data_IF_019568873575
#
_entry.id   IF_019568873575
#
_cell.length_a   1.000
_cell.length_b   1.000
_cell.length_c   1.000
_cell.angle_alpha   90.00
_cell.angle_beta   90.00
_cell.angle_gamma   90.00
#
_symmetry.space_group_name_H-M   'P 1'
#
loop_
_entity.id
_entity.type
_entity.pdbx_description
1 polymer ?
#
# COMPACT_ATOMS: atom_id res chain seq x y z
N UNK A 1 -19.92 3.53 -5.86
CA UNK A 1 -20.83 3.92 -4.95
C UNK A 1 -20.61 3.31 -4.08
N UNK A 2 -21.01 3.74 -2.49
CA UNK A 2 -21.48 3.62 -1.41
C UNK A 2 -22.89 2.84 -1.41
N UNK A 3 -23.53 1.87 -0.98
CA UNK A 3 -25.11 1.66 -0.94
C UNK A 3 -25.74 2.73 -0.22
N UNK A 4 -26.81 3.18 -1.14
CA UNK A 4 -27.77 4.15 -0.65
C UNK A 4 -27.47 5.72 -1.68
N UNK A 5 -26.27 5.28 -1.87
CA UNK A 5 -26.18 6.41 -2.67
C UNK A 5 -26.99 6.51 -3.99
N UNK A 6 -27.67 7.94 -4.39
CA UNK A 6 -28.31 8.42 -5.17
C UNK A 6 -28.11 8.28 -6.89
N UNK A 7 -28.79 8.08 -7.72
CA UNK A 7 -28.52 8.16 -9.16
C UNK A 7 -28.19 9.39 -9.37
N UNK A 8 -28.77 10.46 -8.91
CA UNK A 8 -27.83 11.71 -9.38
C UNK A 8 -26.64 11.98 -8.44
N UNK A 9 -26.84 11.22 -7.89
CA UNK A 9 -24.92 11.57 -6.93
C UNK A 9 -24.10 10.67 -7.66
N UNK A 10 -24.33 10.03 -8.41
CA UNK A 10 -23.74 8.62 -9.12
C UNK A 10 -23.34 9.51 -10.73
N UNK A 11 -24.48 10.52 -11.17
CA UNK A 11 -24.43 10.47 -12.46
C UNK A 11 -23.23 11.86 -12.25
N UNK A 12 -23.36 13.03 -11.04
CA UNK A 12 -22.66 13.92 -10.67
C UNK A 12 -21.06 13.41 -10.94
N UNK A 13 -20.78 12.41 -10.51
CA UNK A 13 -19.66 12.02 -9.94
C UNK A 13 -19.04 11.39 -11.36
N UNK A 14 -19.60 10.36 -12.27
CA UNK A 14 -19.75 9.85 -13.48
C UNK A 14 -19.17 11.10 -14.62
N UNK A 15 -20.02 11.92 -14.33
CA UNK A 15 -19.42 13.27 -15.40
C UNK A 15 -18.36 14.36 -15.05
N UNK A 16 -18.20 14.10 -13.34
CA UNK A 16 -16.98 15.14 -13.74
C UNK A 16 -15.68 13.90 -13.58
N UNK A 17 -15.95 12.59 -13.75
CA UNK A 17 -14.84 11.95 -13.89
C UNK A 17 -14.65 11.82 -15.74
N UNK A 18 -16.05 12.11 -16.47
CA UNK A 18 -15.49 11.70 -18.15
C UNK A 18 -15.14 13.14 -18.55
N UNK A 19 -15.23 14.68 -17.35
CA UNK A 19 -14.80 15.92 -18.20
C UNK A 19 -13.11 16.39 -17.41
N UNK A 20 -12.08 15.26 -16.66
CA UNK A 20 -11.49 15.38 -16.80
C UNK A 20 -10.25 15.03 -18.21
N UNK A 21 -10.04 16.37 -18.38
CA UNK A 21 -8.69 16.23 -19.64
C UNK A 21 -7.51 15.89 -19.18
N UNK A 22 -7.15 15.34 -18.24
CA UNK A 22 -5.73 14.54 -17.91
C UNK A 22 -6.06 13.69 -17.11
N UNK A 23 -5.35 12.60 -17.01
CA UNK A 23 -5.52 11.44 -16.42
C UNK A 23 -4.92 11.37 -15.16
N UNK A 24 -4.83 10.48 -13.87
CA UNK A 24 -4.64 10.78 -12.88
C UNK A 24 -2.84 10.98 -12.82
N UNK A 25 -2.51 10.21 -13.63
CA UNK A 25 -0.68 10.32 -13.34
C UNK A 25 -0.68 11.97 -14.20
N UNK A 26 -0.69 12.30 -15.29
CA UNK A 26 -0.61 13.81 -15.45
C UNK A 26 -1.10 15.17 -14.21
N UNK A 27 -2.06 14.66 -13.60
CA UNK A 27 -2.90 15.42 -12.32
C UNK A 27 -1.56 15.65 -11.32
N UNK A 28 -1.14 14.72 -10.83
CA UNK A 28 -0.28 14.20 -9.67
C UNK A 28 1.06 14.83 -10.23
N UNK A 29 1.96 15.04 -11.20
CA UNK A 29 2.84 15.29 -12.55
C UNK A 29 2.74 16.81 -12.63
N UNK A 30 1.49 17.42 -12.55
CA UNK A 30 1.09 18.84 -12.99
C UNK A 30 1.52 19.53 -11.28
N UNK A 31 1.60 18.81 -10.55
CA UNK A 31 1.81 19.31 -8.96
C UNK A 31 0.61 18.75 -8.14
N UNK A 32 -1.02 18.48 -8.36
CA UNK A 32 -1.87 18.30 -8.12
C UNK A 32 -1.86 17.43 -6.69
N UNK A 33 -2.35 17.88 -5.44
CA UNK A 33 -2.29 16.66 -4.95
C UNK A 33 -3.66 16.60 -4.75
N UNK A 34 -3.54 14.62 -4.09
CA UNK A 34 -4.97 14.06 -3.82
C UNK A 34 -6.17 14.43 -3.23
N UNK A 35 -6.06 15.75 -2.22
CA UNK A 35 -7.17 16.07 -1.77
C UNK A 35 -7.28 17.16 -3.51
N UNK A 36 -6.87 17.81 -3.82
CA UNK A 36 -7.43 18.42 -4.75
C UNK A 36 -7.78 17.76 -6.63
N UNK A 37 -7.38 16.60 -6.64
CA UNK A 37 -8.15 15.75 -7.12
C UNK A 37 -9.19 15.19 -6.70
N UNK A 38 -9.45 14.62 -5.66
CA UNK A 38 -10.92 14.38 -4.79
C UNK A 38 -11.57 15.52 -4.96
N UNK A 39 -10.96 16.91 -4.84
CA UNK A 39 -12.06 18.54 -4.71
C UNK A 39 -12.76 18.15 -6.07
N UNK A 40 -12.15 18.13 -7.34
CA UNK A 40 -12.34 18.37 -8.59
C UNK A 40 -13.64 17.01 -8.98
N UNK A 41 -13.07 15.66 -8.38
CA UNK A 41 -14.05 15.02 -9.16
C UNK A 41 -15.36 14.73 -8.00
N UNK A 42 -15.50 15.13 -6.71
CA UNK A 42 -17.07 15.19 -6.28
C UNK A 42 -17.31 17.17 -6.07
N UNK A 43 -16.98 17.40 -7.22
CA UNK A 43 -17.32 18.83 -7.24
C UNK A 43 -18.96 18.85 -7.61
N UNK A 44 -19.89 19.69 -7.15
CA UNK A 44 -21.27 19.85 -7.81
C UNK A 44 -22.06 18.70 -6.87
N UNK A 45 -21.71 17.71 -6.26
CA UNK A 45 -22.12 16.91 -4.75
C UNK A 45 -22.81 17.56 -3.55
N UNK A 46 -23.79 17.61 -3.57
CA UNK A 46 -24.39 18.12 -2.39
C UNK A 46 -24.01 16.82 -1.16
N UNK A 47 -23.14 17.87 -0.15
CA UNK A 47 -23.17 17.62 1.49
C UNK A 47 -24.05 16.30 2.31
N UNK A 48 -25.54 16.83 1.79
CA UNK A 48 -26.47 16.60 2.59
C UNK A 48 -27.47 15.42 2.55
N UNK A 49 -27.11 14.59 1.25
CA UNK A 49 -27.86 13.75 0.91
C UNK A 49 -26.98 12.39 1.55
N UNK A 50 -26.18 12.49 2.53
CA UNK A 50 -25.67 12.40 3.23
C UNK A 50 -26.75 11.94 4.74
N UNK A 51 -27.81 11.82 4.83
CA UNK A 51 -29.08 11.85 5.68
C UNK A 51 -28.57 10.39 6.69
N UNK A 52 -27.74 8.95 6.75
CA UNK A 52 -27.97 7.56 7.70
C UNK A 52 -26.45 7.59 8.14
N UNK A 53 -26.10 8.92 8.34
CA UNK A 53 -24.23 9.11 9.34
C UNK A 53 -25.29 9.06 10.41
N UNK A 54 -26.51 9.23 11.01
CA UNK A 54 -26.69 9.11 12.10
C UNK A 54 -26.80 8.23 12.97
N UNK A 55 -26.75 6.95 12.74
CA UNK A 55 -26.79 5.67 13.44
C UNK A 55 -25.62 4.43 13.83
N UNK A 56 -24.39 5.51 12.99
CA UNK A 56 -23.42 4.18 13.17
C UNK A 56 -22.34 4.28 13.66
N UNK A 57 -21.80 6.00 14.65
CA UNK A 57 -21.03 6.15 14.98
C UNK A 57 -21.07 6.74 16.28
N UNK A 58 -21.14 6.36 17.55
CA UNK A 58 -21.97 7.02 18.71
C UNK A 58 -20.83 8.31 18.90
N UNK A 59 -22.23 9.03 19.80
CA UNK A 59 -21.70 10.01 20.22
C UNK A 59 -20.98 10.97 19.89
N UNK A 60 -20.64 11.06 18.72
CA UNK A 60 -20.17 12.78 18.55
C UNK A 60 -20.88 13.45 17.30
N UNK A 61 -21.87 14.05 17.98
CA UNK A 61 -22.54 14.92 16.65
C UNK A 61 -21.66 16.14 15.87
N UNK A 62 -21.17 15.65 15.01
CA UNK A 62 -20.78 16.54 13.88
C UNK A 62 -22.41 17.30 14.24
N UNK A 63 -22.27 18.89 14.34
CA UNK A 63 -23.53 19.51 13.63
C UNK A 63 -23.85 19.74 12.37
N UNK A 64 -24.85 19.65 12.23
CA UNK A 64 -25.51 20.00 10.45
C UNK A 64 -24.36 20.89 10.00
N UNK A 65 -24.33 22.19 10.76
CA UNK A 65 -23.29 23.12 10.27
C UNK A 65 -21.88 22.88 10.72
N UNK A 66 -21.49 22.11 11.14
CA UNK A 66 -20.12 21.41 11.04
C UNK A 66 -20.05 20.92 9.65
N UNK A 67 -21.12 20.27 9.02
CA UNK A 67 -20.68 19.14 7.92
C UNK A 67 -21.17 20.25 6.51
N UNK A 68 -21.77 20.83 6.79
CA UNK A 68 -22.70 22.23 5.68
C UNK A 68 -21.38 22.72 4.77
N UNK A 69 -20.30 23.14 5.72
CA UNK A 69 -18.64 22.99 5.27
C UNK A 69 -17.91 22.08 4.59
N UNK A 70 -18.12 21.07 4.58
CA UNK A 70 -17.14 19.81 4.55
C UNK A 70 -18.00 19.11 3.13
N UNK A 71 -17.16 20.03 1.87
CA UNK A 71 -17.35 18.96 0.36
C UNK A 71 -17.17 17.76 0.64
N UNK A 72 -15.79 17.25 1.13
CA UNK A 72 -15.23 16.14 1.44
C UNK A 72 -14.80 16.10 3.08
N UNK A 73 -14.70 14.83 3.80
CA UNK A 73 -14.29 14.55 4.75
C UNK A 73 -12.74 13.90 5.03
N UNK A 74 -12.19 14.79 5.36
CA UNK A 74 -10.85 13.79 5.51
C UNK A 74 -10.33 12.85 6.50
N UNK A 75 -10.61 11.51 6.53
CA UNK A 75 -10.52 11.06 7.67
C UNK A 75 -9.40 10.28 8.31
N UNK A 76 -8.01 10.41 7.54
CA UNK A 76 -6.50 9.95 7.62
C UNK A 76 -5.59 10.26 6.61
N UNK A 77 -4.44 10.75 7.04
CA UNK A 77 -3.79 11.02 5.79
C UNK A 77 -2.41 9.92 6.27
N UNK A 78 -1.98 9.38 5.29
CA UNK A 78 -0.66 8.25 5.39
C UNK A 78 -0.13 8.70 3.76
N UNK A 79 0.95 8.50 3.81
CA UNK A 79 2.11 8.06 2.71
C UNK A 79 2.92 6.77 2.37
N UNK A 80 1.85 6.15 1.47
CA UNK A 80 2.67 5.18 1.07
C UNK A 80 3.69 4.81 0.80
N UNK A 81 4.93 3.74 1.69
CA UNK A 81 6.36 3.80 1.30
C UNK A 81 6.24 2.40 0.40
N UNK A 82 7.37 2.56 -0.64
CA UNK A 82 7.72 1.19 -0.88
C UNK A 82 8.72 0.14 0.61
N UNK A 83 7.79 -0.85 1.02
CA UNK A 83 8.39 -1.56 1.86
C UNK A 83 8.84 -3.24 1.73
N UNK A 84 9.24 -3.61 2.05
CA UNK A 84 10.12 -4.84 1.66
C UNK A 84 10.45 -5.21 3.04
N UNK A 85 10.14 -6.83 3.52
CA UNK A 85 10.16 -7.12 4.70
C UNK A 85 11.43 -8.71 4.86
N UNK A 86 11.98 -8.62 3.49
CA UNK A 86 13.26 -9.48 3.34
C UNK A 86 14.51 -8.98 4.23
N UNK A 87 14.94 -9.98 5.23
CA UNK A 87 16.40 -9.48 6.00
C UNK A 87 16.97 -11.08 6.01
N UNK A 88 18.60 -10.77 6.20
CA UNK A 88 19.57 -11.61 6.55
C UNK A 88 19.08 -13.22 6.94
N UNK A 89 18.42 -13.08 8.35
CA UNK A 89 17.36 -13.99 8.95
C UNK A 89 16.43 -14.85 8.26
N UNK A 90 16.12 -14.12 7.57
CA UNK A 90 15.31 -14.81 6.41
C UNK A 90 15.40 -15.71 5.16
N UNK A 91 16.65 -14.82 4.81
CA UNK A 91 17.98 -15.44 3.21
C UNK A 91 18.20 -17.12 4.25
N UNK A 92 18.98 -16.80 5.37
CA UNK A 92 19.45 -17.97 6.04
C UNK A 92 18.29 -19.20 6.14
N UNK A 93 17.30 -19.14 6.63
CA UNK A 93 16.00 -19.53 6.28
C UNK A 93 15.72 -20.36 5.40
N UNK A 94 15.66 -19.54 4.09
CA UNK A 94 15.58 -20.40 2.76
C UNK A 94 16.67 -20.74 2.36
N UNK A 95 18.02 -20.54 2.42
CA UNK A 95 19.12 -20.77 1.97
C UNK A 95 19.37 -22.69 2.09
N UNK A 96 18.85 -22.73 4.05
CA UNK A 96 18.87 -24.31 4.43
C UNK A 96 18.17 -25.33 3.73
N UNK A 97 16.85 -24.55 3.20
CA UNK A 97 16.34 -25.37 2.09
C UNK A 97 17.10 -26.03 1.16
N UNK A 98 17.78 -25.85 0.25
CA UNK A 98 18.74 -26.50 -0.30
C UNK A 98 19.48 -27.33 0.25
N UNK A 99 19.70 -27.56 1.34
CA UNK A 99 20.59 -28.70 1.91
C UNK A 99 22.39 -28.63 2.25
N UNK A 100 22.86 -29.53 3.05
CA UNK A 100 23.84 -29.60 2.84
C UNK A 100 25.18 -29.70 1.95
N UNK A 101 24.62 -30.44 0.86
CA UNK A 101 25.42 -30.94 -0.29
C UNK A 101 25.87 -29.86 -1.05
N UNK A 102 24.63 -29.25 -1.34
CA UNK A 102 24.19 -27.94 -2.66
C UNK A 102 24.85 -26.60 -1.54
N UNK A 103 24.90 -26.08 -0.41
CA UNK A 103 25.01 -25.49 0.01
C UNK A 103 26.73 -25.62 0.15
N UNK A 104 27.51 -26.33 0.60
CA UNK A 104 29.04 -26.89 0.07
C UNK A 104 29.69 -26.66 -1.03
N UNK A 105 28.45 -27.26 -2.15
CA UNK A 105 28.81 -26.96 -3.29
C UNK A 105 29.12 -25.95 -3.89
N UNK A 106 27.86 -24.71 -3.60
CA UNK A 106 28.15 -23.60 -3.77
C UNK A 106 29.34 -22.76 -3.00
N UNK A 107 29.55 -22.95 -1.79
CA UNK A 107 30.90 -23.06 -0.83
C UNK A 107 32.24 -22.98 -1.69
N UNK A 108 32.13 -24.03 -2.46
CA UNK A 108 33.30 -24.31 -3.29
C UNK A 108 33.76 -24.36 -4.53
N UNK A 109 32.18 -23.46 -5.21
CA UNK A 109 32.45 -23.16 -6.67
C UNK A 109 32.43 -21.78 -6.73
N UNK A 110 31.53 -20.81 -5.59
CA UNK A 110 32.21 -19.40 -5.63
C UNK A 110 32.63 -18.58 -3.91
N UNK A 111 33.08 -19.34 -2.94
CA UNK A 111 33.44 -19.19 -1.98
C UNK A 111 32.10 -18.68 -1.23
N UNK A 112 30.68 -18.82 -1.18
CA UNK A 112 29.94 -17.79 -0.50
C UNK A 112 28.22 -18.35 -1.16
N UNK A 113 27.29 -18.33 -0.68
CA UNK A 113 26.16 -18.65 -0.72
C UNK A 113 25.26 -17.40 -0.80
N UNK A 114 24.58 -16.89 -2.67
CA UNK A 114 23.88 -15.61 -2.91
C UNK A 114 22.50 -16.13 -2.60
N UNK A 115 21.75 -15.29 -2.65
CA UNK A 115 20.42 -15.55 -2.91
C UNK A 115 19.97 -13.93 -2.66
N UNK A 116 19.01 -13.79 -3.66
CA UNK A 116 18.61 -12.72 -4.41
C UNK A 116 16.83 -12.36 -3.94
N UNK A 117 16.37 -11.21 -3.33
CA UNK A 117 14.99 -11.35 -3.16
C UNK A 117 14.07 -11.06 -4.31
N UNK A 118 13.13 -11.73 -4.01
CA UNK A 118 12.43 -12.08 -5.21
C UNK A 118 11.14 -10.46 -5.67
N UNK A 119 11.26 -9.69 -4.60
CA UNK A 119 10.76 -8.85 -4.36
C UNK A 119 11.14 -7.03 -4.53
N UNK A 120 12.05 -7.13 -4.06
CA UNK A 120 12.82 -6.15 -3.79
C UNK A 120 14.38 -5.98 -4.28
N UNK A 121 14.58 -6.85 -5.30
CA UNK A 121 15.81 -7.31 -6.14
C UNK A 121 17.23 -7.24 -5.06
N UNK A 122 17.40 -6.76 -3.88
CA UNK A 122 18.08 -6.91 -2.76
C UNK A 122 18.83 -8.26 -2.57
N UNK A 123 20.71 -8.61 -3.39
CA UNK A 123 21.11 -9.97 -3.19
C UNK A 123 21.82 -9.85 -1.97
N UNK A 124 21.37 -11.05 -0.98
CA UNK A 124 22.88 -11.52 0.04
C UNK A 124 23.35 -12.71 -0.28
N UNK A 125 24.83 -12.03 0.67
CA UNK A 125 25.78 -12.97 0.63
C UNK A 125 25.63 -13.63 1.45
N UNK A 126 25.64 -14.93 1.88
CA UNK A 126 26.08 -15.48 3.41
C UNK A 126 27.63 -16.00 3.19
N UNK A 127 28.77 -15.44 4.32
CA UNK A 127 29.51 -16.30 4.40
C UNK A 127 30.12 -18.04 4.23
N UNK A 128 30.84 -18.81 3.70
CA UNK A 128 30.98 -20.06 4.47
C UNK A 128 30.72 -20.29 5.87
N UNK A 129 31.21 -19.49 6.77
CA UNK A 129 30.63 -19.57 8.07
C UNK A 129 29.21 -19.25 8.70
N UNK A 130 28.69 -18.09 8.07
CA UNK A 130 27.17 -18.10 8.47
C UNK A 130 26.32 -19.35 7.39
N UNK A 131 26.70 -19.65 6.54
CA UNK A 131 25.84 -20.87 6.07
C UNK A 131 25.60 -22.28 6.45
N UNK A 132 26.62 -22.41 6.80
CA UNK A 132 27.46 -23.42 7.76
C UNK A 132 26.70 -23.47 9.04
N UNK A 133 26.62 -22.35 9.91
CA UNK A 133 26.07 -21.93 11.05
C UNK A 133 24.36 -22.07 11.02
N UNK A 134 23.86 -21.48 9.78
CA UNK A 134 22.02 -21.48 9.55
C UNK A 134 21.99 -22.94 9.83
N UNK A 135 22.72 -23.70 8.48
CA UNK A 135 22.36 -25.23 8.49
C UNK A 135 22.21 -25.80 10.06
N UNK A 136 23.37 -25.45 10.89
CA UNK A 136 23.75 -26.76 12.33
C UNK A 136 22.14 -26.19 12.99
N UNK A 137 21.96 -24.42 13.38
CA UNK A 137 21.03 -24.03 14.07
C UNK A 137 19.69 -25.02 13.55
N UNK A 138 19.49 -25.04 11.97
CA UNK A 138 18.23 -25.67 11.53
C UNK A 138 17.87 -27.11 11.72
N UNK A 139 19.16 -28.03 12.17
CA UNK A 139 19.02 -29.38 12.52
C UNK A 139 18.82 -29.77 13.48
N UNK A 140 18.40 -28.62 14.42
CA UNK A 140 17.99 -28.87 16.37
C UNK A 140 16.57 -28.28 16.25
#
# INVERSE_FOLDING_TARGET
MLPGATEDSTRIVEENVQSLKMTPTELIRSGMSATDIIGKLMKDLDPLELRPLRILWGERLLTEEALNGLKTLQVAESYPKYYCSCGRERVRRTVVLLGRKDIEDLIAEQGHVEATCEFCKRCYRLSPEEAIEALNAAAL
#
